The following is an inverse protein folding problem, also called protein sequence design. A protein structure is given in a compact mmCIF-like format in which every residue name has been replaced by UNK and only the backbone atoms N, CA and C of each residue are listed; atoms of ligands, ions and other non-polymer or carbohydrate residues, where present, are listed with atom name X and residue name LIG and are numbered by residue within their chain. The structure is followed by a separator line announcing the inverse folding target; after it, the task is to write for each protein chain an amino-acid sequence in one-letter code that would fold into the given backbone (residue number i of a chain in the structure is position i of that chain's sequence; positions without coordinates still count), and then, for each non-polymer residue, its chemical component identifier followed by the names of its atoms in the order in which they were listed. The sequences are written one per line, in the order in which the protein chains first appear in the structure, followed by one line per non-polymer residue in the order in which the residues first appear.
data_IF_235776615516
#
_entry.id   IF_235776615516
#
_cell.length_a   1.000
_cell.length_b   1.000
_cell.length_c   1.000
_cell.angle_alpha   90.00
_cell.angle_beta   90.00
_cell.angle_gamma   90.00
#
_symmetry.space_group_name_H-M   'P 1'
#
loop_
_entity.id
_entity.type
_entity.pdbx_description
1 polymer ?
#
# COMPACT_ATOMS: atom_id res chain seq x y z
N UNK A 1 13.37 -4.25 -11.48
CA UNK A 1 14.63 -4.74 -11.62
C UNK A 1 15.01 -5.44 -12.96
N UNK A 2 13.60 -6.13 -13.32
CA UNK A 2 13.60 -7.17 -13.83
C UNK A 2 13.30 -6.87 -15.64
N UNK A 3 12.61 -5.63 -15.42
CA UNK A 3 12.46 -4.82 -16.54
C UNK A 3 13.83 -3.49 -16.93
N UNK A 4 14.73 -4.03 -16.59
CA UNK A 4 15.85 -3.13 -16.65
C UNK A 4 15.94 -1.79 -15.72
N UNK A 5 14.82 -1.46 -14.90
CA UNK A 5 15.12 0.10 -14.18
C UNK A 5 15.83 -0.12 -12.99
N UNK A 6 16.56 0.81 -12.66
CA UNK A 6 17.14 1.16 -11.18
C UNK A 6 16.34 1.19 -10.14
N UNK A 7 16.13 0.62 -9.42
CA UNK A 7 15.36 0.59 -8.03
C UNK A 7 16.34 0.61 -7.01
N UNK A 8 15.72 1.92 -6.17
CA UNK A 8 16.50 2.42 -4.77
C UNK A 8 14.88 1.70 -3.70
N UNK A 9 15.40 1.55 -2.68
CA UNK A 9 13.99 1.13 -1.54
C UNK A 9 14.61 1.62 -0.46
N UNK A 10 13.65 2.37 -0.09
CA UNK A 10 13.69 2.60 1.54
C UNK A 10 12.71 2.30 2.08
N UNK A 11 12.98 1.31 3.68
CA UNK A 11 12.41 0.65 4.36
C UNK A 11 13.41 0.34 6.05
N UNK A 12 11.90 1.12 6.85
CA UNK A 12 12.49 1.42 8.45
C UNK A 12 12.55 -0.59 8.92
N UNK A 13 12.17 -1.13 8.54
CA UNK A 13 12.15 -2.82 8.30
C UNK A 13 11.17 -3.13 9.97
N UNK A 14 9.70 -2.10 10.01
CA UNK A 14 9.26 -2.12 11.28
C UNK A 14 8.35 -3.39 11.00
N UNK A 15 7.91 -3.76 9.51
CA UNK A 15 6.73 -4.86 9.12
C UNK A 15 7.96 -5.49 7.91
N UNK A 16 8.65 -4.91 7.38
CA UNK A 16 9.50 -5.45 6.53
C UNK A 16 10.46 -6.25 6.43
N UNK A 17 11.04 -7.06 5.62
CA UNK A 17 11.53 -8.42 5.60
C UNK A 17 12.93 -7.48 4.81
N UNK A 18 13.90 -7.52 5.46
CA UNK A 18 15.07 -7.80 4.03
C UNK A 18 15.40 -9.23 3.20
N UNK A 19 14.92 -10.28 3.78
CA UNK A 19 15.20 -11.10 2.62
C UNK A 19 14.16 -10.73 1.54
N UNK A 20 12.64 -10.54 1.34
CA UNK A 20 12.23 -9.66 0.35
C UNK A 20 13.19 -8.86 -0.41
N UNK A 21 14.06 -8.21 -0.39
CA UNK A 21 15.00 -7.15 -1.08
C UNK A 21 15.79 -7.84 -2.00
N UNK A 22 15.23 -7.37 -3.19
CA UNK A 22 15.51 -8.00 -4.22
C UNK A 22 17.65 -7.38 -4.37
N UNK A 23 18.28 -8.56 -4.21
CA UNK A 23 19.59 -8.03 -4.11
C UNK A 23 20.14 -6.82 -5.56
N UNK A 24 20.04 -6.83 -6.11
CA UNK A 24 20.07 -5.65 -7.64
C UNK A 24 19.34 -4.11 -6.70
N UNK A 25 18.92 -4.11 -6.06
CA UNK A 25 18.02 -3.54 -5.64
C UNK A 25 18.97 -1.98 -4.66
N UNK A 26 19.08 -0.71 -4.74
CA UNK A 26 19.95 -0.18 -3.60
C UNK A 26 19.30 0.21 -2.27
N UNK A 27 19.52 -0.45 -1.19
CA UNK A 27 18.87 -0.39 0.06
C UNK A 27 19.26 0.68 0.82
N UNK A 28 18.13 1.14 1.79
CA UNK A 28 18.05 2.11 2.43
C UNK A 28 17.65 1.97 3.57
N UNK A 29 17.88 1.53 4.90
CA UNK A 29 17.55 1.23 6.07
C UNK A 29 17.48 2.95 6.49
N UNK A 30 15.95 2.97 6.77
CA UNK A 30 15.40 4.40 7.42
C UNK A 30 14.13 4.62 7.43
N UNK A 31 13.28 6.02 8.06
CA UNK A 31 12.08 6.32 8.09
C UNK A 31 11.49 7.60 6.87
N UNK A 32 10.51 7.21 6.15
CA UNK A 32 10.06 7.87 5.54
C UNK A 32 9.67 9.68 5.90
N UNK A 33 9.50 9.78 7.47
CA UNK A 33 9.31 10.82 8.26
C UNK A 33 10.45 11.43 8.83
N UNK A 34 11.85 10.97 8.58
CA UNK A 34 12.95 11.81 8.50
C UNK A 34 13.39 12.33 7.01
N UNK A 35 13.13 13.56 7.30
CA UNK A 35 13.24 14.26 5.78
C UNK A 35 14.97 14.32 5.24
N UNK A 36 15.92 14.27 6.15
CA UNK A 36 17.31 14.07 5.85
C UNK A 36 17.36 12.75 5.21
N UNK A 37 16.45 11.81 5.71
CA UNK A 37 16.99 10.18 4.79
C UNK A 37 16.38 10.67 3.50
N UNK A 38 15.36 11.00 3.48
CA UNK A 38 15.01 11.45 2.05
C UNK A 38 15.43 12.20 1.26
N UNK A 39 15.91 13.29 1.50
CA UNK A 39 16.77 14.39 0.81
C UNK A 39 18.27 13.82 0.75
N UNK A 40 19.33 12.70 1.77
CA UNK A 40 20.17 12.18 1.43
C UNK A 40 19.72 11.46 0.02
N UNK A 41 18.70 10.33 0.41
CA UNK A 41 18.24 9.35 -0.92
C UNK A 41 18.36 9.87 -2.11
N UNK A 42 17.34 11.18 -2.16
CA UNK A 42 17.14 12.07 -3.85
C UNK A 42 18.08 12.95 -4.13
N UNK A 43 19.57 13.00 -3.13
CA UNK A 43 20.52 13.50 -3.74
C UNK A 43 21.68 12.45 -4.55
N UNK A 44 21.93 11.30 -3.56
CA UNK A 44 22.39 9.93 -3.97
C UNK A 44 22.36 9.39 -5.20
N UNK A 45 20.77 9.73 -5.73
CA UNK A 45 20.25 9.27 -7.02
C UNK A 45 19.27 9.73 -8.05
N UNK A 46 19.60 9.38 -8.77
CA UNK A 46 18.39 10.29 -9.86
C UNK A 46 17.37 9.15 -9.81
N UNK A 47 16.53 9.72 -9.24
CA UNK A 47 14.68 9.52 -9.26
C UNK A 47 13.68 10.08 -10.41
N UNK A 48 13.52 9.21 -10.82
CA UNK A 48 12.00 9.54 -12.16
C UNK A 48 10.81 9.56 -11.79
N UNK A 49 10.49 8.29 -10.18
CA UNK A 49 9.31 8.28 -9.74
C UNK A 49 9.55 7.66 -8.49
N UNK A 50 8.34 7.94 -7.84
CA UNK A 50 8.16 7.41 -6.04
C UNK A 50 7.00 6.13 -6.41
N UNK A 51 6.89 4.95 -5.72
CA UNK A 51 6.34 4.24 -5.70
C UNK A 51 6.13 3.74 -4.13
N UNK A 52 4.84 4.77 -3.69
CA UNK A 52 4.43 4.03 -2.10
C UNK A 52 4.34 3.21 -1.84
N UNK A 53 4.45 2.14 -1.04
CA UNK A 53 4.03 1.51 0.33
C UNK A 53 4.18 1.26 1.42
N UNK A 54 5.01 2.46 2.20
CA UNK A 54 5.12 2.54 3.22
C UNK A 54 3.83 3.16 4.24
N UNK A 55 3.36 2.24 4.68
CA UNK A 55 1.84 2.25 5.14
C UNK A 55 1.64 1.63 6.24
N UNK A 56 1.57 2.00 7.74
CA UNK A 56 0.51 0.81 8.66
C UNK A 56 -0.71 -0.08 7.84
N UNK A 57 -1.11 -0.99 7.89
CA UNK A 57 -2.47 -1.40 6.84
C UNK A 57 -3.25 -2.23 7.88
N UNK A 58 -2.97 -2.62 9.09
CA UNK A 58 -3.87 -3.42 10.10
C UNK A 58 -5.23 -2.47 10.62
N UNK A 59 -5.94 -2.83 9.67
CA UNK A 59 -7.24 -2.16 10.26
C UNK A 59 -7.68 -1.85 11.43
N UNK A 60 -7.88 -3.38 12.17
CA UNK A 60 -8.13 -3.85 13.77
C UNK A 60 -7.24 -2.94 14.33
N UNK A 61 -5.59 -3.17 14.35
CA UNK A 61 -5.18 -2.07 15.14
C UNK A 61 -5.04 -0.93 14.99
N UNK A 62 -5.90 -0.18 13.69
CA UNK A 62 -6.22 1.23 13.93
C UNK A 62 -7.33 1.94 14.94
N UNK A 63 -7.89 1.12 14.64
CA UNK A 63 -9.33 0.80 15.42
C UNK A 63 -9.17 1.51 16.89
N UNK A 64 -7.75 0.59 17.72
CA UNK A 64 -6.78 0.92 19.05
C UNK A 64 -5.82 2.17 18.76
N UNK A 65 -5.39 2.09 17.95
CA UNK A 65 -3.96 3.08 18.22
C UNK A 65 -4.11 4.20 16.82
N UNK A 66 -5.11 4.86 16.46
CA UNK A 66 -5.12 5.64 15.12
C UNK A 66 -4.51 7.00 15.20
N UNK A 67 -3.48 7.17 16.00
CA UNK A 67 -2.71 8.33 16.22
C UNK A 67 -1.05 7.51 15.37
N UNK A 68 -0.60 6.41 15.33
CA UNK A 68 0.36 5.51 15.06
C UNK A 68 -0.25 5.70 13.12
N UNK A 69 -1.48 5.80 13.05
CA UNK A 69 -1.54 5.08 11.51
C UNK A 69 -1.28 7.05 10.83
N UNK A 70 -2.16 7.89 11.53
CA UNK A 70 -1.85 9.16 11.14
C UNK A 70 -0.68 9.65 11.03
N UNK A 71 0.28 9.68 11.83
CA UNK A 71 1.33 9.55 12.12
C UNK A 71 2.44 9.18 11.33
N UNK A 72 2.33 7.22 10.97
CA UNK A 72 3.14 6.68 10.51
C UNK A 72 2.57 7.23 8.68
N UNK A 73 1.33 7.34 8.12
CA UNK A 73 1.15 6.92 7.02
C UNK A 73 0.59 8.79 6.67
N UNK A 74 -0.13 9.42 7.32
CA UNK A 74 -0.21 10.65 7.21
C UNK A 74 0.68 11.95 7.01
N UNK A 75 1.19 11.92 8.07
CA UNK A 75 2.79 12.69 8.20
C UNK A 75 3.70 12.22 7.19
N UNK A 76 3.93 10.43 7.03
CA UNK A 76 5.21 10.53 6.39
C UNK A 76 4.99 10.55 5.04
N UNK A 77 3.47 10.63 4.46
CA UNK A 77 3.15 10.94 2.97
C UNK A 77 3.79 12.81 2.95
N UNK A 78 3.56 13.56 3.94
CA UNK A 78 3.49 15.25 3.91
C UNK A 78 4.85 15.21 3.73
N UNK A 79 6.05 14.75 4.52
CA UNK A 79 7.36 14.46 4.43
C UNK A 79 8.09 14.16 2.92
N UNK A 80 7.26 13.00 2.58
CA UNK A 80 7.54 12.46 1.25
C UNK A 80 7.34 13.82 0.03
N UNK A 81 6.36 13.84 0.07
CA UNK A 81 5.66 14.95 -0.88
C UNK A 81 6.48 16.50 -0.82
N UNK A 82 7.07 16.59 0.46
CA UNK A 82 8.13 18.00 0.36
C UNK A 82 9.19 17.76 -0.11
N UNK A 83 10.15 16.17 0.56
CA UNK A 83 11.32 16.23 -0.32
C UNK A 83 11.05 15.77 -2.18
N UNK A 84 9.70 15.58 -2.75
CA UNK A 84 9.80 15.19 -3.72
C UNK A 84 9.59 16.52 -4.67
N UNK A 85 8.94 17.57 -3.91
CA UNK A 85 9.02 19.26 -4.44
C UNK A 85 10.53 19.49 -4.20
N UNK A 86 10.63 19.44 -3.19
CA UNK A 86 12.45 20.09 -3.20
C UNK A 86 13.38 19.57 -4.39
N UNK A 87 13.71 17.93 -4.70
CA UNK A 87 13.77 17.61 -5.34
C UNK A 87 14.07 17.58 -7.04
N UNK A 88 12.56 18.05 -7.34
CA UNK A 88 12.18 17.79 -8.59
C UNK A 88 11.43 16.76 -8.79
N UNK A 89 10.89 16.13 -8.05
CA UNK A 89 10.76 14.69 -8.39
C UNK A 89 9.16 14.69 -8.41
N UNK A 90 8.55 14.61 -9.86
CA UNK A 90 6.58 14.88 -10.33
C UNK A 90 6.09 13.76 -10.24
N UNK A 91 6.53 12.10 -9.84
CA UNK A 91 5.70 11.34 -10.24
C UNK A 91 5.87 10.54 -8.91
N UNK A 92 4.41 9.93 -8.70
CA UNK A 92 4.22 9.03 -7.43
C UNK A 92 3.00 7.75 -8.04
N UNK A 93 3.33 6.87 -7.46
CA UNK A 93 2.45 5.84 -8.10
C UNK A 93 1.84 5.44 -6.55
N UNK A 94 0.59 5.66 -5.70
CA UNK A 94 0.63 5.50 -4.26
C UNK A 94 -0.54 3.93 -4.25
N UNK A 95 -0.55 3.15 -3.70
CA UNK A 95 -0.84 1.94 -2.57
C UNK A 95 -1.74 2.33 -1.79
N UNK A 96 -3.16 2.82 -2.63
CA UNK A 96 -4.16 2.70 -1.91
C UNK A 96 -5.16 1.77 -1.13
N UNK A 97 -6.39 2.08 -1.21
CA UNK A 97 -6.78 0.94 -0.14
C UNK A 97 -8.61 1.39 -1.06
N UNK A 98 -9.68 -0.19 -1.39
CA UNK A 98 -11.06 0.12 -1.35
C UNK A 98 -11.41 0.53 0.16
N UNK A 99 -10.93 0.32 1.29
CA UNK A 99 -11.43 1.09 2.50
C UNK A 99 -11.63 2.64 2.94
N UNK A 100 -11.14 3.18 1.47
CA UNK A 100 -11.32 4.53 1.39
C UNK A 100 -13.24 5.10 1.08
N UNK A 101 -13.48 3.49 0.37
CA UNK A 101 -14.96 3.74 -0.21
C UNK A 101 -16.38 3.54 1.17
N UNK A 102 -15.55 2.86 2.28
CA UNK A 102 -16.24 2.73 3.34
C UNK A 102 -17.33 1.62 3.21
N UNK A 103 -18.72 1.73 3.23
CA UNK A 103 -19.77 0.97 2.82
C UNK A 103 -20.46 1.01 2.09
N UNK A 104 -20.54 0.64 0.66
CA UNK A 104 -20.62 1.29 -0.55
C UNK A 104 -22.17 0.84 -0.76
N UNK A 105 -22.77 2.03 -1.35
CA UNK A 105 -24.38 2.19 -1.67
C UNK A 105 -24.55 1.18 -3.16
N UNK A 106 -23.63 0.67 -3.50
CA UNK A 106 -23.87 -0.17 -4.70
C UNK A 106 -22.60 -0.66 -5.51
N UNK A 107 -22.43 -2.37 -5.48
CA UNK A 107 -22.04 -2.60 -6.44
C UNK A 107 -22.12 -3.21 -7.99
N UNK A 108 -21.07 -3.27 -8.43
CA UNK A 108 -19.28 -2.93 -8.44
C UNK A 108 -19.65 -1.47 -8.09
N UNK A 109 -18.41 -1.44 -6.98
CA UNK A 109 -17.99 0.20 -6.76
C UNK A 109 -17.01 0.46 -8.13
N UNK A 110 -17.60 1.72 -8.23
CA UNK A 110 -16.51 2.48 -9.40
C UNK A 110 -15.88 3.39 -8.46
N UNK A 111 -14.74 3.89 -9.44
CA UNK A 111 -13.83 5.11 -9.30
C UNK A 111 -14.40 6.70 -8.32
N UNK A 112 -15.43 6.64 -9.41
CA UNK A 112 -15.75 7.90 -8.70
C UNK A 112 -17.24 7.93 -7.79
N UNK A 113 -17.43 6.23 -6.99
CA UNK A 113 -17.75 6.70 -5.69
C UNK A 113 -17.61 7.06 -4.51
N UNK A 114 -18.71 7.53 -3.67
CA UNK A 114 -18.52 7.87 -2.33
C UNK A 114 -17.16 7.37 -1.44
N UNK A 115 -16.60 8.25 -0.84
CA UNK A 115 -15.06 7.99 -0.04
C UNK A 115 -15.81 8.24 1.25
N UNK A 116 -16.23 7.39 1.88
CA UNK A 116 -16.74 7.94 3.49
C UNK A 116 -15.65 6.52 4.69
N UNK A 117 -14.86 6.71 4.51
CA UNK A 117 -14.12 5.45 5.66
C UNK A 117 -14.60 5.01 6.70
N UNK A 118 -14.93 3.56 7.51
CA UNK A 118 -15.32 3.06 8.77
C UNK A 118 -14.08 2.81 9.56
N UNK A 119 -13.07 3.32 9.17
CA UNK A 119 -12.03 2.94 9.96
C UNK A 119 -10.69 3.77 9.79
N UNK A 120 -9.61 4.25 11.13
CA UNK A 120 -8.66 4.85 10.44
C UNK A 120 -7.27 4.66 9.82
N UNK A 121 -7.69 3.36 9.67
CA UNK A 121 -6.50 3.55 8.27
C UNK A 121 -7.13 3.36 7.25
N UNK A 122 -8.06 3.60 6.81
CA UNK A 122 -9.14 4.31 5.31
C UNK A 122 -8.80 5.40 5.60
N UNK A 123 -9.44 5.98 6.75
CA UNK A 123 -9.50 7.19 6.66
C UNK A 123 -7.57 7.90 6.34
N UNK A 124 -6.79 7.21 6.56
CA UNK A 124 -5.52 7.74 6.68
C UNK A 124 -5.12 7.92 5.20
N UNK A 125 -5.31 6.35 4.51
CA UNK A 125 -5.34 6.32 3.00
C UNK A 125 -5.43 7.29 2.23
N UNK A 126 -7.14 8.45 2.16
CA UNK A 126 -8.25 8.88 1.89
C UNK A 126 -7.61 10.29 2.08
N UNK A 127 -6.73 11.02 3.66
CA UNK A 127 -6.26 12.21 3.59
C UNK A 127 -5.08 12.01 2.70
N UNK A 128 -4.13 11.23 2.74
CA UNK A 128 -2.99 10.66 1.67
C UNK A 128 -3.55 11.31 -0.07
N UNK A 129 -4.43 10.40 -0.53
CA UNK A 129 -4.93 11.01 -1.32
C UNK A 129 -5.25 12.18 -2.00
N UNK A 130 -6.44 12.78 -0.57
CA UNK A 130 -6.31 14.40 -0.95
C UNK A 130 -5.16 14.97 -0.70
N UNK A 131 -3.98 14.74 -0.12
CA UNK A 131 -3.22 15.66 0.21
C UNK A 131 -2.48 15.54 -1.48
N UNK A 132 -1.98 14.49 -1.88
CA UNK A 132 -1.63 14.43 -3.42
C UNK A 132 -2.28 15.08 -4.54
N UNK A 133 -3.39 15.39 -4.53
CA UNK A 133 -4.59 15.94 -5.17
C UNK A 133 -4.02 17.53 -4.96
N UNK A 134 -3.84 18.18 -3.47
CA UNK A 134 -3.68 19.32 -3.83
C UNK A 134 -1.78 19.69 -3.81
N UNK A 135 -1.26 19.28 -3.69
CA UNK A 135 0.33 19.53 -3.98
C UNK A 135 0.50 18.99 -5.59
N UNK A 136 -0.34 18.06 -6.00
CA UNK A 136 -0.36 17.73 -7.59
C UNK A 136 -0.65 19.62 -8.08
N UNK A 137 -2.50 20.45 -7.53
CA UNK A 137 -2.46 21.66 -8.38
C UNK A 137 -1.17 22.12 -8.36
N UNK A 138 -0.93 22.13 -6.85
CA UNK A 138 0.14 23.37 -6.46
C UNK A 138 1.57 23.69 -7.06
N UNK A 139 1.80 22.29 -6.90
CA UNK A 139 3.40 22.06 -7.58
C UNK A 139 3.75 20.89 -8.79
N UNK A 140 2.65 20.60 -9.52
CA UNK A 140 2.62 19.78 -10.78
C UNK A 140 2.96 18.43 -10.74
N UNK A 141 2.65 17.83 -9.34
CA UNK A 141 3.40 16.35 -9.01
C UNK A 141 1.81 15.70 -9.39
N UNK A 142 2.54 14.39 -10.56
CA UNK A 142 1.70 13.57 -11.62
C UNK A 142 1.22 12.37 -10.48
N UNK A 143 0.16 11.86 -10.13
CA UNK A 143 -0.39 10.80 -9.19
C UNK A 143 -0.89 9.73 -9.59
N UNK A 144 -1.10 8.57 -9.47
CA UNK A 144 -1.87 7.45 -9.74
C UNK A 144 -1.94 7.03 -8.33
N UNK A 145 -3.76 6.82 -7.74
CA UNK A 145 -3.92 5.93 -6.30
C UNK A 145 -4.56 4.37 -6.89
N UNK A 146 -3.98 3.65 -6.79
CA UNK A 146 -4.91 2.23 -6.50
C UNK A 146 -5.51 1.86 -5.65
N UNK A 147 -6.18 1.38 -5.85
CA UNK A 147 -7.52 1.91 -4.85
C UNK A 147 -7.77 0.13 -5.03
N UNK A 148 -7.18 -0.76 -4.30
CA UNK A 148 -7.08 -2.41 -4.56
C UNK A 148 -7.57 -2.84 -3.37
N UNK A 149 -8.35 -4.04 -3.54
CA UNK A 149 -9.07 -4.83 -2.02
C UNK A 149 -7.99 -5.60 -1.68
N UNK A 150 -8.32 -6.94 -1.37
CA UNK A 150 -7.42 -7.97 -1.10
C UNK A 150 -6.16 -8.24 -1.53
N UNK A 151 -5.00 -8.14 -1.92
CA UNK A 151 -3.92 -8.64 -2.08
C UNK A 151 -4.05 -10.46 -1.57
N UNK A 152 -3.48 -11.15 -2.66
CA UNK A 152 -3.48 -12.58 -2.18
C UNK A 152 -2.35 -13.33 -3.08
N UNK A 153 -1.83 -14.21 -2.84
CA UNK A 153 -0.65 -14.94 -3.80
C UNK A 153 0.69 -14.86 -3.51
N UNK A 154 1.23 -15.26 -4.50
CA UNK A 154 2.97 -15.41 -4.51
C UNK A 154 4.04 -15.55 -5.96
N UNK A 155 4.92 -15.19 -5.53
CA UNK A 155 5.26 -15.28 -6.75
C UNK A 155 5.40 -17.17 -7.12
N UNK A 156 5.27 -17.33 -8.31
CA UNK A 156 5.29 -19.17 -9.02
C UNK A 156 5.91 -19.55 -8.55
N UNK A 157 7.36 -19.81 -8.28
CA UNK A 157 8.54 -20.38 -7.82
C UNK A 157 8.72 -20.67 -6.18
N UNK A 158 7.80 -19.63 -5.35
CA UNK A 158 7.43 -19.56 -4.81
C UNK A 158 8.76 -18.72 -3.41
N UNK A 159 9.61 -18.09 -3.88
CA UNK A 159 10.78 -17.70 -3.23
C UNK A 159 10.48 -16.71 -2.59
N UNK A 160 9.52 -15.80 -2.96
CA UNK A 160 8.52 -14.91 -2.11
C UNK A 160 7.19 -14.78 -1.72
N UNK A 161 6.55 -14.65 -0.66
CA UNK A 161 5.06 -14.69 -0.56
C UNK A 161 4.89 -13.77 0.63
N UNK A 162 3.45 -13.99 1.16
CA UNK A 162 3.07 -13.30 2.17
C UNK A 162 3.58 -13.80 3.34
N UNK A 163 4.42 -12.90 4.14
CA UNK A 163 4.57 -13.35 5.61
C UNK A 163 4.78 -12.13 7.03
N UNK A 164 3.77 -12.08 7.18
CA UNK A 164 3.52 -10.87 8.22
C UNK A 164 3.54 -11.80 9.83
N UNK A 165 3.63 -10.97 10.47
CA UNK A 165 3.79 -11.07 11.86
C UNK A 165 3.25 -10.17 12.97
N UNK A 166 2.36 -10.20 13.21
CA UNK A 166 1.05 -11.26 13.24
C UNK A 166 0.50 -11.48 12.04
N UNK A 167 -0.04 -12.49 11.65
CA UNK A 167 -1.10 -12.69 10.29
C UNK A 167 -1.97 -12.46 10.96
N UNK A 168 -2.87 -11.84 9.56
CA UNK A 168 -4.36 -11.20 10.16
C UNK A 168 -4.78 -11.54 8.89
N UNK A 169 -4.41 -12.22 7.52
CA UNK A 169 -4.85 -12.33 6.62
C UNK A 169 -5.55 -13.82 5.86
N UNK A 170 -6.99 -13.77 5.95
CA UNK A 170 -7.53 -15.08 5.47
C UNK A 170 -7.16 -16.21 4.95
N UNK A 171 -6.59 -16.17 3.58
CA UNK A 171 -5.84 -17.01 3.09
C UNK A 171 -4.36 -17.72 4.06
N UNK A 172 -3.19 -16.72 4.21
CA UNK A 172 -2.22 -17.54 5.19
C UNK A 172 -3.10 -18.27 6.60
N UNK A 173 -3.90 -17.88 7.19
CA UNK A 173 -4.53 -18.21 8.41
C UNK A 173 -5.46 -19.38 7.71
N UNK A 174 -5.70 -19.43 7.29
CA UNK A 174 -6.62 -21.13 6.46
C UNK A 174 -5.32 -22.12 6.15
N UNK A 175 -4.34 -21.71 5.76
CA UNK A 175 -3.14 -22.31 5.28
C UNK A 175 -2.57 -23.16 5.99
N UNK A 176 -2.53 -22.37 7.67
CA UNK A 176 -1.77 -22.42 8.68
C UNK A 176 -2.33 -23.61 9.19
N UNK A 177 -3.80 -24.67 8.99
CA UNK A 177 -4.61 -25.31 9.72
C UNK A 177 -4.02 -26.45 8.74
N UNK A 178 -3.72 -26.78 7.68
CA UNK A 178 -3.35 -28.41 7.21
C UNK A 178 -1.56 -28.44 7.37
N UNK A 179 -0.89 -27.10 7.72
CA UNK A 179 0.19 -27.42 7.94
C UNK A 179 0.49 -27.58 9.53
N UNK A 180 -0.52 -27.76 10.14
CA UNK A 180 -0.59 -27.94 11.78
C UNK A 180 0.21 -26.53 12.59
N UNK A 181 -0.03 -25.49 12.14
CA UNK A 181 0.31 -24.14 12.52
C UNK A 181 -0.46 -23.54 13.23
N UNK A 182 -1.76 -23.82 13.29
CA UNK A 182 -3.08 -23.75 14.12
C UNK A 182 -4.44 -24.79 14.08
N UNK A 183 -5.03 -24.92 14.88
CA UNK A 183 -6.09 -25.91 15.22
C UNK A 183 -7.00 -25.91 14.70
N UNK A 184 -7.14 -24.47 14.03
CA UNK A 184 -8.74 -24.13 13.53
C UNK A 184 -8.49 -22.81 12.77
N UNK A 185 -9.79 -22.76 11.73
CA UNK A 185 -10.26 -21.14 11.24
C UNK A 185 -11.41 -21.04 12.67
N UNK A 186 -11.45 -19.38 12.80
CA UNK A 186 -12.67 -19.09 13.38
C UNK A 186 -13.19 -18.44 12.78
N UNK A 187 -14.56 -18.68 12.71
CA UNK A 187 -15.80 -17.55 11.67
C UNK A 187 -16.06 -16.34 13.08
N UNK A 188 -16.10 -15.82 12.76
CA UNK A 188 -16.50 -14.21 13.66
C UNK A 188 -17.88 -13.58 13.94
N UNK A 189 -18.93 -14.27 12.59
CA UNK A 189 -20.31 -14.30 12.34
C UNK A 189 -20.95 -14.73 11.05
N UNK A 190 -21.94 -14.89 10.90
CA UNK A 190 -22.68 -15.51 10.04
C UNK A 190 -23.71 -14.46 9.83
N UNK A 191 -24.20 -13.53 10.22
CA UNK A 191 -25.16 -12.33 10.27
C UNK A 191 -25.03 -11.08 8.91
N UNK A 192 -24.03 -11.18 8.19
CA UNK A 192 -24.12 -10.42 6.86
C UNK A 192 -25.64 -11.08 6.13
N UNK A 193 -25.76 -9.54 5.58
CA UNK A 193 -26.97 -9.93 4.55
C UNK A 193 -26.51 -10.42 2.80
N UNK A 194 -26.06 -11.81 2.74
CA UNK A 194 -25.33 -12.79 1.64
C UNK A 194 -26.36 -13.95 1.85
N UNK A 195 -26.09 -14.49 1.10
CA UNK A 195 -26.82 -15.82 0.67
C UNK A 195 -26.05 -16.97 1.91
N UNK A 196 -25.24 -16.65 2.38
CA UNK A 196 -24.65 -17.88 3.31
C UNK A 196 -24.18 -17.31 4.37
N UNK A 197 -24.52 -15.87 4.90
CA UNK A 197 -24.47 -14.90 6.00
C UNK A 197 -22.50 -14.56 6.22
N UNK A 198 -21.76 -15.20 5.36
CA UNK A 198 -20.83 -14.50 5.47
C UNK A 198 -20.57 -13.33 4.68
N UNK A 199 -19.05 -12.69 4.99
CA UNK A 199 -18.75 -11.62 4.34
C UNK A 199 -18.11 -11.48 3.00
N UNK A 200 -18.65 -10.81 1.61
CA UNK A 200 -18.37 -10.67 0.51
C UNK A 200 -16.69 -9.88 0.07
N UNK A 201 -15.99 -10.79 -0.15
CA UNK A 201 -14.50 -9.91 -0.53
C UNK A 201 -14.21 -10.16 -1.93
N UNK A 202 -13.55 -9.36 -2.18
CA UNK A 202 -12.63 -9.65 -3.29
C UNK A 202 -11.43 -9.61 -3.51
N UNK A 203 -10.47 -10.20 -4.30
CA UNK A 203 -9.02 -10.70 -4.09
C UNK A 203 -8.36 -9.98 -5.52
N UNK A 204 -7.40 -9.83 -5.14
CA UNK A 204 -6.29 -9.71 -6.83
C UNK A 204 -5.12 -10.20 -6.35
N UNK A 205 -4.64 -11.05 -7.34
CA UNK A 205 -2.98 -11.54 -7.45
C UNK A 205 -2.21 -10.55 -7.51
N UNK A 206 -1.05 -10.97 -6.12
CA UNK A 206 0.18 -10.26 -5.92
C UNK A 206 0.54 -9.15 -7.22
N UNK A 207 0.92 -10.64 -8.12
CA UNK A 207 1.65 -10.39 -9.27
C UNK A 207 0.73 -9.71 -10.99
N UNK A 208 -0.40 -9.88 -10.71
CA UNK A 208 -1.25 -8.45 -11.54
C UNK A 208 -0.95 -6.77 -10.78
N UNK A 209 -1.50 -6.96 -9.70
CA UNK A 209 -1.18 -5.99 -8.73
C UNK A 209 0.38 -5.04 -9.09
N UNK A 210 1.17 -6.16 -9.07
CA UNK A 210 2.84 -5.76 -8.86
C UNK A 210 3.15 -5.00 -10.91
N UNK A 211 2.50 -5.66 -11.93
CA UNK A 211 2.27 -5.03 -12.51
C UNK A 211 1.25 -3.96 -13.31
N UNK A 212 0.02 -3.96 -12.05
CA UNK A 212 -0.71 -2.75 -12.22
C UNK A 212 0.25 -1.38 -11.88
N UNK A 213 0.97 -1.57 -11.12
CA UNK A 213 1.99 -0.96 -10.49
C UNK A 213 2.85 -0.31 -11.39
N UNK A 214 3.59 -1.03 -12.42
CA UNK A 214 4.80 -0.59 -13.10
C UNK A 214 3.46 0.01 -14.35
N UNK A 215 2.80 -0.23 -14.83
CA UNK A 215 2.09 0.34 -16.03
C UNK A 215 1.54 1.73 -15.40
N UNK A 216 1.39 2.07 -13.96
CA UNK A 216 0.60 3.28 -13.36
C UNK A 216 1.87 3.96 -13.60
N UNK A 217 3.20 3.38 -13.31
CA UNK A 217 4.67 4.53 -13.67
C UNK A 217 4.46 5.08 -15.50
N UNK A 218 3.90 4.25 -15.46
CA UNK A 218 4.14 4.60 -17.32
C UNK A 218 3.13 5.66 -17.51
N UNK A 219 2.07 5.49 -17.01
CA UNK A 219 0.93 6.21 -17.16
C UNK A 219 0.79 7.85 -17.21
N UNK A 220 1.58 8.62 -16.53
CA UNK A 220 2.10 9.97 -16.79
C UNK A 220 2.44 10.74 -17.17
N UNK A 221 3.62 9.27 -18.12
CA UNK A 221 4.59 9.41 -19.36
C UNK A 221 4.38 9.59 -20.25
N UNK A 222 2.96 8.95 -20.71
CA UNK A 222 1.72 8.83 -21.86
C UNK A 222 1.04 10.38 -22.09
N UNK A 223 1.01 11.22 -21.24
CA UNK A 223 0.98 12.32 -21.15
C UNK A 223 -0.91 12.42 -21.24
N UNK A 224 -1.41 11.64 -20.31
CA UNK A 224 -3.30 11.55 -20.07
C UNK A 224 -3.11 12.23 -19.04
#
# INVERSE_FOLDING_TARGET
VEKGEDVVIVDNLQTGDMGAVNPKAKFYKGDIREAEVLDRIFTENKIDAVVHFASNSLVGESMTNPRKYFNNNVYGMQVLLEAMVRHGIDKIVFSSTAATYGEPERIPIMEDDRTEPTNPYGQSKLIMEKMMKWVSLANGIRYVSLRYFNAAGAIEDGSIGEDHSPETHLIPLILQVPLGKRDHITVFGEDYPTPDGTCLRDYIHVLDLADAHVLAIDYPRRGG
#
